data_IF_443849322708
#
_entry.id   IF_443849322708
#
_cell.length_a   1.000
_cell.length_b   1.000
_cell.length_c   1.000
_cell.angle_alpha   90.00
_cell.angle_beta   90.00
_cell.angle_gamma   90.00
#
_symmetry.space_group_name_H-M   'P 1'
#
loop_
_entity.id
_entity.type
_entity.pdbx_description
1 polymer ?
#
# COMPACT_ATOMS: atom_id res chain seq x y z
N UNK A 1 0.66 -10.92 -6.36
CA UNK A 1 0.70 -10.21 -5.20
C UNK A 1 -0.17 -9.01 -5.65
N UNK A 2 -1.30 -8.92 -4.52
CA UNK A 2 -1.80 -7.49 -4.94
C UNK A 2 -1.61 -6.96 -4.02
N UNK A 3 -1.85 -4.84 -3.99
CA UNK A 3 -1.95 -4.26 -3.02
C UNK A 3 -2.32 -4.77 -1.48
N UNK A 4 -3.75 -5.27 -1.76
CA UNK A 4 -3.61 -5.72 -0.71
C UNK A 4 -3.18 -6.84 0.58
N UNK A 5 -2.59 -7.12 -0.42
CA UNK A 5 -1.90 -8.94 -0.04
C UNK A 5 -1.36 -8.95 1.69
N UNK A 6 -0.21 -8.05 2.09
CA UNK A 6 -0.54 -7.79 3.56
C UNK A 6 -0.72 -7.95 4.22
N UNK A 7 -2.13 -7.13 4.39
CA UNK A 7 -3.52 -7.40 5.11
C UNK A 7 -3.57 -9.02 5.41
N UNK A 8 -2.39 -9.91 5.10
CA UNK A 8 -2.61 -11.33 5.67
C UNK A 8 -1.79 -11.48 7.27
N UNK A 9 -1.12 -10.23 7.56
CA UNK A 9 -0.41 -10.34 8.76
C UNK A 9 -1.35 -9.42 9.86
N UNK A 10 -1.96 -8.71 9.25
CA UNK A 10 -3.01 -8.02 9.75
C UNK A 10 -3.95 -8.66 11.03
N UNK A 11 -3.02 -9.79 11.53
CA UNK A 11 -3.87 -10.68 12.42
C UNK A 11 -5.54 -9.84 13.70
N UNK A 12 -4.35 -8.66 13.93
CA UNK A 12 -5.24 -7.90 15.16
C UNK A 12 -6.81 -7.39 14.45
N UNK A 13 -6.61 -7.29 13.61
CA UNK A 13 -8.37 -6.86 12.73
C UNK A 13 -8.91 -8.21 12.27
N UNK A 14 -8.31 -9.54 11.81
CA UNK A 14 -8.99 -10.48 11.69
C UNK A 14 -10.69 -10.96 11.98
N UNK A 15 -10.52 -10.85 13.29
CA UNK A 15 -11.61 -11.34 13.97
C UNK A 15 -12.83 -10.28 14.10
N UNK A 16 -12.03 -9.08 14.30
CA UNK A 16 -13.04 -7.47 14.60
C UNK A 16 -14.38 -7.35 13.21
N UNK A 17 -15.53 -6.36 13.02
CA UNK A 17 -16.02 -6.09 11.82
C UNK A 17 -15.65 -5.27 11.27
N UNK A 18 -14.96 -5.58 10.07
CA UNK A 18 -14.48 -4.30 8.97
C UNK A 18 -15.47 -3.91 8.11
N UNK A 19 -15.84 -2.63 7.86
CA UNK A 19 -16.22 -1.92 6.84
C UNK A 19 -15.19 -1.78 5.85
N UNK A 20 -15.18 -2.80 4.70
CA UNK A 20 -14.30 -2.76 3.14
C UNK A 20 -15.64 -1.93 2.23
N UNK A 21 -14.31 -1.08 1.46
CA UNK A 21 -14.57 -0.15 0.33
C UNK A 21 -13.59 -0.85 -0.94
N UNK A 22 -13.98 -0.88 -1.98
CA UNK A 22 -13.29 -0.56 -2.98
C UNK A 22 -13.96 -1.61 -4.08
N UNK A 23 -13.35 -1.84 -5.50
CA UNK A 23 -13.90 -2.40 -6.88
C UNK A 23 -13.74 -4.27 -6.49
N UNK A 24 -14.67 -4.69 -7.25
CA UNK A 24 -14.75 -6.21 -7.18
C UNK A 24 -15.27 -7.31 -5.92
N UNK A 25 -14.92 -8.29 -6.37
CA UNK A 25 -15.40 -9.26 -5.28
C UNK A 25 -14.77 -9.26 -3.87
N UNK A 26 -15.20 -7.97 -3.20
CA UNK A 26 -14.20 -7.49 -1.79
C UNK A 26 -14.41 -8.17 -0.64
N UNK A 27 -15.85 -8.87 -0.56
CA UNK A 27 -15.86 -9.08 0.42
C UNK A 27 -15.44 -11.12 0.45
N UNK A 28 -15.21 -11.40 -0.86
CA UNK A 28 -14.72 -12.81 -1.20
C UNK A 28 -13.26 -12.60 -0.84
N UNK A 29 -12.37 -11.45 -1.12
CA UNK A 29 -11.13 -11.19 -1.00
C UNK A 29 -10.90 -10.52 0.57
N UNK A 30 -11.92 -10.26 1.38
CA UNK A 30 -11.65 -10.15 2.57
C UNK A 30 -11.45 -11.11 3.71
N UNK A 31 -12.39 -12.48 3.06
CA UNK A 31 -12.39 -13.65 3.50
C UNK A 31 -10.95 -14.55 3.27
N UNK A 32 -10.60 -13.98 2.46
CA UNK A 32 -9.09 -14.39 1.80
C UNK A 32 -7.76 -14.40 2.37
N UNK A 33 -8.27 -13.24 2.72
CA UNK A 33 -7.13 -12.93 3.61
C UNK A 33 -7.20 -13.13 4.82
N UNK A 34 -8.20 -13.17 5.67
CA UNK A 34 -8.64 -13.96 6.63
C UNK A 34 -9.52 -13.12 7.91
N UNK A 35 -10.18 -12.26 6.72
CA UNK A 35 -10.89 -11.84 7.81
C UNK A 35 -12.41 -12.12 7.96
N UNK A 36 -13.12 -12.56 9.23
CA UNK A 36 -13.92 -12.97 9.37
C UNK A 36 -15.70 -13.20 9.67
N UNK A 37 -15.29 -10.76 9.39
CA UNK A 37 -16.82 -10.12 9.78
C UNK A 37 -16.78 -8.81 8.59
N UNK A 38 -16.31 -9.03 7.64
CA UNK A 38 -16.11 -8.34 6.47
C UNK A 38 -17.73 -8.04 6.23
N UNK A 39 -17.74 -6.07 6.11
CA UNK A 39 -19.41 -5.89 5.74
C UNK A 39 -19.00 -4.45 4.55
N UNK A 40 -20.00 -4.49 3.82
CA UNK A 40 -19.83 -3.45 2.64
C UNK A 40 -20.20 -2.42 2.81
N UNK A 41 -20.03 -0.86 2.01
CA UNK A 41 -20.75 0.36 2.28
C UNK A 41 -22.32 -0.49 1.61
N UNK A 42 -22.39 -0.89 0.77
CA UNK A 42 -24.11 -1.47 0.31
C UNK A 42 -24.62 -1.98 1.34
N UNK A 43 -23.94 -2.97 2.16
CA UNK A 43 -24.65 -3.49 3.19
C UNK A 43 -24.96 -2.74 4.90
N UNK A 44 -24.42 -1.60 4.72
CA UNK A 44 -24.67 -0.66 5.66
C UNK A 44 -25.85 0.18 5.28
N UNK A 45 -26.09 0.49 3.99
CA UNK A 45 -26.73 1.31 2.81
C UNK A 45 -28.23 0.11 3.21
N UNK A 46 -27.92 -0.52 2.80
CA UNK A 46 -28.98 -1.69 2.52
C UNK A 46 -29.90 -1.50 4.00
N UNK A 47 -28.86 -1.62 5.50
CA UNK A 47 -29.65 -1.98 6.81
C UNK A 47 -30.06 -0.33 7.39
N UNK A 48 -29.08 0.80 7.19
CA UNK A 48 -29.68 2.24 7.04
C UNK A 48 -29.48 2.97 6.38
N UNK A 49 -30.53 2.68 5.55
CA UNK A 49 -30.73 2.95 4.10
C UNK A 49 -31.07 4.53 4.27
N UNK A 50 -31.29 5.60 5.17
CA UNK A 50 -31.10 7.14 5.25
C UNK A 50 -30.01 7.45 5.31
N UNK A 51 -29.11 6.94 5.71
CA UNK A 51 -27.39 7.23 5.51
C UNK A 51 -27.03 7.79 3.69
N UNK A 52 -27.42 6.72 2.67
CA UNK A 52 -27.66 6.99 1.87
C UNK A 52 -28.27 8.04 1.02
N UNK A 53 -28.75 9.09 0.98
CA UNK A 53 -29.30 10.06 0.55
C UNK A 53 -28.74 10.76 -0.68
N UNK A 54 -27.18 10.76 -0.74
CA UNK A 54 -26.84 11.81 -1.92
C UNK A 54 -26.88 10.54 -3.02
N UNK A 55 -27.23 9.52 -3.13
CA UNK A 55 -27.88 8.86 -4.47
C UNK A 55 -29.27 8.47 -4.62
N UNK A 56 -29.89 10.07 -4.88
CA UNK A 56 -31.45 10.12 -5.27
C UNK A 56 -32.06 8.69 -6.24
N UNK A 57 -31.03 8.35 -6.83
CA UNK A 57 -31.80 6.89 -7.90
C UNK A 57 -32.45 6.13 -7.01
N UNK A 58 -31.75 5.68 -5.98
CA UNK A 58 -31.51 4.54 -4.89
C UNK A 58 -32.06 4.84 -3.39
N UNK A 59 -32.66 6.26 -3.17
CA UNK A 59 -32.83 6.57 -1.98
C UNK A 59 -34.52 5.80 -1.92
N UNK A 60 -34.29 5.86 -0.58
CA UNK A 60 -35.91 4.33 0.22
C UNK A 60 -36.79 5.50 -0.09
N UNK A 61 -37.94 4.82 -0.91
CA UNK A 61 -39.45 5.21 -1.26
C UNK A 61 -40.09 5.11 0.05
N UNK A 62 -40.09 3.62 1.22
CA UNK A 62 -40.88 3.70 2.37
C UNK A 62 -39.73 3.80 2.92
N UNK A 63 -40.28 3.93 4.35
CA UNK A 63 -39.89 3.92 5.96
C UNK A 63 -39.78 2.45 6.14
N UNK A 64 -38.61 1.70 6.13
CA UNK A 64 -38.59 0.10 6.77
C UNK A 64 -38.94 0.17 8.33
N UNK A 65 -39.60 -0.60 8.29
CA UNK A 65 -40.55 -0.79 9.51
C UNK A 65 -39.70 -1.06 10.96
N UNK A 66 -38.82 -1.97 10.33
CA UNK A 66 -37.20 -1.86 11.38
C UNK A 66 -35.82 -1.55 11.38
N UNK A 67 -35.22 -0.98 11.75
CA UNK A 67 -33.95 -0.29 11.28
C UNK A 67 -33.67 -1.78 11.85
N UNK A 68 -32.76 -2.09 10.50
CA UNK A 68 -31.63 -3.50 10.69
C UNK A 68 -30.36 -3.16 11.59
N UNK A 69 -30.24 -3.98 13.01
CA UNK A 69 -29.14 -3.65 13.97
C UNK A 69 -28.23 -4.06 13.15
N UNK A 70 -26.92 -3.40 12.68
CA UNK A 70 -25.84 -3.64 12.25
C UNK A 70 -25.05 -4.03 13.29
N UNK A 71 -23.48 -4.45 13.18
CA UNK A 71 -22.80 -4.51 14.28
C UNK A 71 -21.92 -3.07 14.33
N UNK A 72 -21.22 -2.85 15.47
CA UNK A 72 -20.32 -2.08 15.53
C UNK A 72 -19.36 -2.46 14.66
N UNK A 73 -18.65 -1.27 13.88
CA UNK A 73 -17.50 -0.77 13.28
C UNK A 73 -15.94 -0.64 13.71
N UNK A 74 -15.44 -2.03 13.35
CA UNK A 74 -14.49 -1.45 14.73
C UNK A 74 -12.89 -1.11 13.41
N UNK A 75 -12.73 -0.99 12.80
CA UNK A 75 -12.17 -0.62 11.11
C UNK A 75 -12.83 -0.30 10.53
N UNK A 76 -12.04 0.62 9.22
CA UNK A 76 -12.23 0.70 7.78
C UNK A 76 -11.14 0.00 7.05
N UNK A 77 -11.07 -0.32 5.86
CA UNK A 77 -10.34 -1.10 4.84
C UNK A 77 -10.69 -0.41 3.25
N UNK A 78 -9.73 0.33 3.26
CA UNK A 78 -9.98 0.67 2.02
C UNK A 78 -9.63 -0.49 0.72
N UNK A 79 -9.60 -0.78 0.17
CA UNK A 79 -9.12 -1.65 -1.06
C UNK A 79 -8.36 -1.24 -1.77
N UNK A 80 -9.04 -0.21 -2.43
CA UNK A 80 -9.20 0.27 -4.02
C UNK A 80 -10.22 1.16 -3.98
N UNK A 81 -10.23 1.78 -5.06
CA UNK A 81 -11.20 2.98 -5.66
C UNK A 81 -12.39 2.35 -5.68
N UNK A 82 -13.99 2.52 -4.57
CA UNK A 82 -14.94 2.63 -4.97
C UNK A 82 -15.72 2.85 -6.17
N UNK A 83 -16.97 1.91 -6.36
CA UNK A 83 -18.09 2.72 -7.85
C UNK A 83 -18.92 4.02 -6.80
N UNK A 84 -19.66 4.50 -7.29
CA UNK A 84 -20.50 5.49 -6.38
C UNK A 84 -19.33 5.92 -4.92
N UNK A 85 -18.68 7.11 -5.86
CA UNK A 85 -17.83 7.44 -4.12
C UNK A 85 -18.41 8.30 -3.51
N UNK A 86 -19.82 9.11 -4.21
CA UNK A 86 -20.29 10.09 -2.66
C UNK A 86 -21.47 9.25 -1.81
N UNK A 87 -21.58 7.97 -2.68
CA UNK A 87 -22.49 7.20 -1.14
C UNK A 87 -21.14 6.48 -0.29
N UNK A 88 -19.81 6.33 -0.64
CA UNK A 88 -18.72 5.65 -0.15
C UNK A 88 -18.03 6.51 0.64
N UNK A 89 -17.98 8.06 0.27
CA UNK A 89 -17.63 9.06 1.27
C UNK A 89 -18.03 9.44 2.08
N UNK A 90 -19.64 9.34 2.05
CA UNK A 90 -20.72 9.56 2.83
C UNK A 90 -20.69 8.94 4.06
N UNK A 91 -21.02 7.36 3.51
CA UNK A 91 -20.98 6.19 5.03
C UNK A 91 -19.59 5.86 5.41
N UNK A 92 -18.45 6.58 4.95
CA UNK A 92 -17.26 6.30 5.44
C UNK A 92 -17.12 7.50 6.90
N UNK A 93 -17.62 8.24 6.55
CA UNK A 93 -17.39 9.68 7.51
C UNK A 93 -18.37 9.35 8.28
N UNK A 94 -19.41 8.85 8.21
CA UNK A 94 -20.52 8.50 9.33
C UNK A 94 -20.13 7.28 10.21
N UNK A 95 -19.56 6.33 9.26
CA UNK A 95 -18.69 5.38 10.47
C UNK A 95 -17.35 6.39 11.40
N UNK A 96 -16.66 6.96 10.38
CA UNK A 96 -15.92 7.26 11.25
C UNK A 96 -16.46 8.57 12.81
N UNK A 97 -16.96 9.21 12.12
CA UNK A 97 -17.54 10.37 13.08
C UNK A 97 -18.52 9.27 13.93
N UNK A 98 -19.25 8.29 13.87
CA UNK A 98 -19.49 7.66 14.78
C UNK A 98 -19.10 6.81 15.75
N UNK A 99 -17.78 6.66 16.04
CA UNK A 99 -17.03 5.58 16.13
C UNK A 99 -17.21 4.23 16.20
N UNK A 100 -17.81 3.85 14.52
CA UNK A 100 -18.48 2.80 13.84
C UNK A 100 -19.49 2.57 14.13
N UNK A 101 -20.43 3.16 14.91
CA UNK A 101 -21.81 3.11 14.96
C UNK A 101 -22.76 4.27 14.18
N UNK A 102 -22.86 4.12 12.93
CA UNK A 102 -23.20 4.84 11.72
C UNK A 102 -24.74 5.40 12.55
N UNK A 103 -25.36 4.27 13.14
CA UNK A 103 -26.85 4.76 13.24
C UNK A 103 -27.35 5.90 14.40
N UNK A 104 -26.15 5.79 15.38
CA UNK A 104 -26.02 7.06 16.27
C UNK A 104 -25.90 8.72 15.39
N UNK A 105 -26.23 9.84 15.88
CA UNK A 105 -25.60 11.29 16.00
C UNK A 105 -24.38 11.09 15.83
N UNK A 106 -23.85 12.22 14.82
CA UNK A 106 -22.26 12.45 14.97
C UNK A 106 -22.21 12.98 16.15
N UNK A 107 -20.83 12.42 16.82
CA UNK A 107 -20.57 13.35 18.30
C UNK A 107 -19.33 13.93 17.75
N UNK A 108 -18.90 14.94 18.87
CA UNK A 108 -18.18 15.64 18.59
C UNK A 108 -16.98 14.87 18.93
N UNK A 109 -15.97 14.56 17.35
CA UNK A 109 -15.30 14.32 17.04
C UNK A 109 -14.39 13.48 18.12
N UNK A 110 -14.68 12.03 18.56
CA UNK A 110 -13.88 11.48 19.27
C UNK A 110 -12.42 11.18 18.84
N UNK A 111 -11.26 12.06 19.41
CA UNK A 111 -10.37 11.57 18.33
C UNK A 111 -9.62 10.68 19.23
N UNK A 112 -8.63 9.36 18.79
CA UNK A 112 -9.12 9.12 17.56
C UNK A 112 -10.09 8.71 17.26
N UNK A 113 -10.29 8.48 15.84
CA UNK A 113 -11.62 7.76 15.38
C UNK A 113 -10.80 6.44 14.91
N UNK A 114 -11.97 5.66 14.86
CA UNK A 114 -11.42 4.20 14.26
C UNK A 114 -10.86 3.60 13.54
N UNK A 115 -9.73 2.68 13.52
CA UNK A 115 -8.66 2.38 12.65
C UNK A 115 -9.03 2.72 11.46
N UNK A 116 -8.13 3.34 10.30
CA UNK A 116 -8.40 3.32 8.98
C UNK A 116 -7.44 2.67 8.09
N UNK A 117 -7.28 1.70 7.65
CA UNK A 117 -6.48 1.02 6.71
C UNK A 117 -6.65 1.76 5.17
N UNK A 118 -5.69 1.53 4.19
CA UNK A 118 -5.38 1.62 2.72
C UNK A 118 -4.70 0.96 2.09
N UNK A 119 -5.12 0.77 1.27
CA UNK A 119 -4.18 -0.79 0.54
C UNK A 119 -3.35 -0.16 -0.78
N UNK A 120 -4.04 1.06 -1.32
CA UNK A 120 -3.01 1.51 -2.46
C UNK A 120 -3.14 2.98 -2.26
N UNK A 121 -2.30 3.49 -2.56
CA UNK A 121 -1.93 4.94 -2.92
C UNK A 121 -1.57 5.90 -3.91
N UNK A 122 -2.17 5.20 -5.01
CA UNK A 122 -1.71 5.33 -6.61
C UNK A 122 -2.89 6.57 -6.90
N UNK A 123 -2.52 7.63 -7.05
CA UNK A 123 -2.98 9.00 -7.36
C UNK A 123 -3.50 8.73 -8.70
N UNK A 124 -3.02 8.25 -9.78
CA UNK A 124 -3.00 7.56 -11.22
C UNK A 124 -2.55 6.67 -11.67
N UNK A 125 -3.15 5.98 -12.64
CA UNK A 125 -2.34 5.09 -13.28
C UNK A 125 -3.31 5.02 -14.70
N UNK A 126 -1.69 4.23 -15.96
CA UNK A 126 -1.50 3.77 -16.80
C UNK A 126 -2.48 2.80 -17.15
N UNK A 127 -3.75 3.64 -17.95
CA UNK A 127 -4.74 2.47 -18.55
C UNK A 127 -4.90 2.31 -20.35
N UNK A 128 -5.41 1.85 -21.48
CA UNK A 128 -5.82 2.06 -22.58
C UNK A 128 -6.03 3.15 -22.97
N UNK A 129 -6.25 4.48 -22.30
CA UNK A 129 -6.60 5.84 -22.42
C UNK A 129 -5.20 6.23 -22.81
N UNK A 130 -4.75 7.52 -23.25
CA UNK A 130 -3.41 8.24 -24.29
C UNK A 130 -3.21 8.83 -22.70
N UNK A 131 -4.02 9.15 -21.78
CA UNK A 131 -3.71 9.94 -20.35
C UNK A 131 -3.98 9.34 -19.02
N UNK A 132 -2.99 9.47 -17.77
CA UNK A 132 -3.64 8.43 -16.98
C UNK A 132 -4.96 9.11 -16.44
N UNK A 133 -5.36 7.76 -15.74
CA UNK A 133 -6.64 7.68 -15.20
C UNK A 133 -6.68 7.87 -13.36
N UNK A 134 -7.69 8.46 -12.96
CA UNK A 134 -7.40 8.55 -11.62
C UNK A 134 -7.71 7.14 -10.58
N UNK A 135 -6.62 6.90 -9.95
CA UNK A 135 -6.67 6.11 -9.09
C UNK A 135 -6.96 5.92 -7.70
N UNK A 136 -7.02 4.76 -6.55
CA UNK A 136 -7.39 4.95 -5.21
C UNK A 136 -7.19 6.39 -4.25
N UNK A 137 -5.45 6.73 -4.72
CA UNK A 137 -5.61 7.77 -4.27
C UNK A 137 -6.06 9.49 -4.31
N UNK A 138 -6.68 9.41 -5.27
CA UNK A 138 -7.83 10.64 -5.79
C UNK A 138 -8.95 10.30 -4.77
N UNK A 139 -9.67 9.14 -4.42
CA UNK A 139 -10.70 8.79 -3.45
C UNK A 139 -10.02 9.24 -2.03
N UNK A 140 -8.66 8.56 -1.79
CA UNK A 140 -8.02 9.05 -0.43
C UNK A 140 -8.34 10.70 -0.07
N UNK A 141 -7.18 11.44 -1.15
CA UNK A 141 -7.67 12.75 -1.29
C UNK A 141 -8.60 13.69 -0.36
N UNK A 142 -9.78 12.82 -1.48
CA UNK A 142 -11.25 13.45 -1.54
C UNK A 142 -11.94 13.23 0.03
N UNK A 143 -11.81 11.77 0.75
CA UNK A 143 -12.13 11.49 1.88
C UNK A 143 -11.52 12.52 3.26
N UNK A 144 -9.97 12.72 2.98
CA UNK A 144 -9.08 13.27 3.64
C UNK A 144 -9.74 14.71 4.09
N UNK A 145 -9.87 15.37 2.56
CA UNK A 145 -10.54 16.36 2.43
C UNK A 145 -12.04 17.31 3.33
N UNK A 146 -12.96 16.24 3.02
CA UNK A 146 -13.83 15.84 3.52
C UNK A 146 -13.93 15.61 5.04
N UNK A 147 -13.17 14.96 6.20
CA UNK A 147 -12.69 14.58 6.83
C UNK A 147 -12.72 16.23 7.77
N UNK A 148 -10.76 16.50 6.93
CA UNK A 148 -10.82 17.73 7.81
C UNK A 148 -11.68 18.97 7.68
N UNK A 149 -12.29 19.47 6.68
CA UNK A 149 -13.40 20.20 6.36
C UNK A 149 -14.19 20.24 7.44
N UNK A 150 -14.97 18.66 7.67
CA UNK A 150 -15.89 18.42 8.86
C UNK A 150 -15.79 18.82 10.27
N UNK A 151 -14.45 18.11 10.60
CA UNK A 151 -13.63 18.10 11.81
C UNK A 151 -12.83 19.17 11.93
N UNK A 152 -12.31 19.85 11.46
CA UNK A 152 -10.94 20.64 11.55
C UNK A 152 -9.74 19.51 11.77
N UNK A 153 -9.72 18.05 12.05
CA UNK A 153 -8.77 17.69 12.17
C UNK A 153 -8.08 16.81 10.70
N UNK A 154 -6.80 16.92 10.99
CA UNK A 154 -6.12 15.69 9.53
C UNK A 154 -7.10 14.20 9.93
N UNK A 155 -7.52 13.61 8.89
CA UNK A 155 -7.69 12.30 8.88
C UNK A 155 -6.64 11.02 9.02
N UNK A 156 -6.03 10.05 9.68
CA UNK A 156 -5.02 9.54 10.27
C UNK A 156 -5.18 8.28 9.90
N UNK A 157 -4.48 7.40 9.06
CA UNK A 157 -4.34 6.10 8.84
C UNK A 157 -3.44 5.65 9.58
N UNK A 158 -3.95 4.30 10.24
CA UNK A 158 -3.44 3.10 10.95
C UNK A 158 -2.29 2.26 10.20
N UNK A 159 -2.53 2.17 8.80
CA UNK A 159 -1.49 1.47 7.40
C UNK A 159 -2.01 1.59 6.51
N UNK A 160 -0.91 2.11 5.51
CA UNK A 160 -0.90 2.76 4.59
C UNK A 160 0.04 1.48 3.84
N UNK A 161 -0.69 0.56 3.19
CA UNK A 161 -0.06 -0.59 2.35
C UNK A 161 -0.08 0.18 0.67
N UNK A 162 0.63 -1.38 -0.17
CA UNK A 162 0.92 -0.32 -1.95
C UNK A 162 1.94 0.09 -1.48
N UNK A 163 2.54 0.14 -2.98
CA UNK A 163 4.16 1.23 -2.67
C UNK A 163 3.50 2.48 -2.75
N UNK A 164 4.72 3.20 -2.15
CA UNK A 164 5.95 3.02 -2.15
C UNK A 164 5.84 2.72 -0.53
N UNK A 165 4.90 2.07 0.41
CA UNK A 165 5.39 1.81 1.63
C UNK A 165 6.44 0.51 1.77
N UNK A 166 6.87 0.15 2.70
CA UNK A 166 8.05 -0.58 2.92
C UNK A 166 7.07 -1.70 3.45
N UNK A 167 6.20 -1.70 4.24
CA UNK A 167 5.60 -2.85 4.60
C UNK A 167 5.29 -3.79 3.11
N UNK A 168 4.75 -3.09 2.04
CA UNK A 168 4.51 -3.59 0.96
C UNK A 168 5.99 -4.59 0.47
N UNK A 169 6.94 -3.96 0.48
CA UNK A 169 8.22 -4.95 0.43
C UNK A 169 8.80 -5.75 0.81
N UNK A 170 8.49 -5.56 2.10
CA UNK A 170 8.80 -6.88 3.11
C UNK A 170 7.98 -7.96 3.48
N UNK A 171 6.78 -7.99 2.67
CA UNK A 171 5.61 -8.92 2.71
C UNK A 171 6.12 -9.41 1.06
N UNK A 172 6.51 -8.52 0.16
CA UNK A 172 7.06 -9.06 -1.07
C UNK A 172 8.05 -10.27 -0.90
N UNK A 173 9.13 -9.53 -0.25
CA UNK A 173 10.03 -10.85 -0.41
C UNK A 173 9.62 -12.22 0.85
N UNK A 174 9.38 -11.68 1.62
CA UNK A 174 8.13 -13.00 2.03
C UNK A 174 7.93 -13.78 1.02
N UNK A 175 7.21 -13.51 0.71
CA UNK A 175 6.63 -14.42 -1.04
C UNK A 175 7.42 -15.21 -1.79
N UNK A 176 8.30 -14.14 -1.89
CA UNK A 176 9.89 -14.68 -3.29
C UNK A 176 10.33 -15.48 -2.35
N UNK A 177 10.61 -15.14 -0.68
CA UNK A 177 11.09 -16.20 -0.03
C UNK A 177 10.29 -17.93 0.03
N UNK A 178 9.48 -17.86 0.45
CA UNK A 178 8.66 -18.55 0.17
C UNK A 178 8.01 -19.53 -1.45
N UNK A 179 8.30 -18.83 -2.38
CA UNK A 179 8.21 -19.18 -3.51
C UNK A 179 9.96 -20.33 -3.63
N UNK A 180 10.95 -19.37 -3.09
CA UNK A 180 12.12 -19.96 -3.56
C UNK A 180 12.42 -21.37 -2.24
N UNK A 181 11.62 -21.19 -1.26
CA UNK A 181 12.14 -22.74 -0.81
C UNK A 181 10.82 -23.56 -1.49
N UNK A 182 9.78 -23.54 -2.43
CA UNK A 182 8.64 -24.74 -2.75
C UNK A 182 9.29 -25.21 -3.69
N UNK A 183 10.36 -24.23 -4.28
CA UNK A 183 11.08 -24.89 -5.40
C UNK A 183 13.01 -24.96 -5.43
N UNK A 184 12.48 -25.63 -3.85
CA UNK A 184 13.56 -26.06 -3.39
C UNK A 184 15.13 -25.27 -3.83
N UNK A 185 15.46 -24.05 -4.03
CA UNK A 185 16.57 -23.76 -3.90
C UNK A 185 17.44 -23.80 -2.86
N UNK A 186 18.65 -23.46 -3.30
CA UNK A 186 19.46 -24.36 -2.12
C UNK A 186 20.45 -23.03 -1.52
N UNK A 187 20.53 -22.20 -2.35
CA UNK A 187 20.43 -20.63 -1.89
C UNK A 187 19.38 -19.96 -1.81
N UNK A 188 19.34 -18.56 -0.64
CA UNK A 188 18.50 -17.65 -0.66
C UNK A 188 18.64 -16.44 -2.14
N UNK A 189 17.49 -15.70 -1.96
CA UNK A 189 17.53 -14.90 -2.94
C UNK A 189 17.87 -13.54 -2.07
N UNK A 190 19.18 -12.88 -2.76
CA UNK A 190 19.88 -12.22 -2.00
C UNK A 190 19.33 -10.76 -2.46
N UNK A 191 19.17 -10.73 -4.14
CA UNK A 191 19.16 -9.10 -4.77
C UNK A 191 17.57 -9.54 -5.37
N UNK A 192 17.24 -7.79 -5.68
CA UNK A 192 15.60 -8.14 -5.77
C UNK A 192 15.93 -6.52 -6.59
N UNK A 193 15.13 -6.98 -7.64
CA UNK A 193 14.59 -6.28 -9.09
C UNK A 193 13.63 -5.88 -8.92
N UNK A 194 13.25 -4.12 -8.70
CA UNK A 194 11.91 -3.81 -8.95
C UNK A 194 11.79 -3.22 -9.75
N UNK A 195 10.64 -3.75 -10.91
CA UNK A 195 10.52 -3.22 -11.91
C UNK A 195 9.48 -2.59 -12.53
N UNK A 196 9.23 -1.65 -12.92
CA UNK A 196 8.10 -0.48 -12.59
C UNK A 196 8.26 1.06 -13.36
N UNK A 197 7.11 1.71 -13.50
CA UNK A 197 6.90 2.82 -14.39
C UNK A 197 6.74 4.32 -13.53
N UNK A 198 6.57 4.05 -12.47
CA UNK A 198 6.50 5.53 -11.98
C UNK A 198 7.75 5.37 -10.89
N UNK A 199 7.77 6.76 -11.14
CA UNK A 199 9.12 7.38 -9.71
C UNK A 199 8.90 7.44 -8.67
N UNK A 200 7.41 8.21 -8.35
CA UNK A 200 6.88 7.56 -6.76
C UNK A 200 6.47 6.98 -6.24
N UNK A 201 6.36 5.60 -6.51
CA UNK A 201 5.54 4.74 -6.08
C UNK A 201 6.65 3.40 -6.12
N UNK A 202 7.37 2.79 -7.47
CA UNK A 202 7.67 2.00 -8.01
C UNK A 202 9.66 2.30 -7.33
N UNK A 203 9.74 2.83 -8.31
CA UNK A 203 11.15 3.65 -8.25
C UNK A 203 11.84 3.93 -6.35
N UNK A 204 10.93 5.09 -5.83
CA UNK A 204 11.05 5.74 -4.47
C UNK A 204 10.77 4.22 -3.56
N UNK A 205 9.82 3.23 -3.96
CA UNK A 205 9.52 2.21 -2.43
C UNK A 205 10.38 1.12 -2.71
N UNK A 206 11.27 0.98 -4.22
CA UNK A 206 12.39 0.23 -4.28
C UNK A 206 13.60 0.73 -3.63
N UNK A 207 14.42 1.88 -3.57
CA UNK A 207 15.16 2.62 -3.00
C UNK A 207 15.11 2.84 -1.79
N UNK A 208 13.67 2.97 -1.36
CA UNK A 208 13.20 3.20 -0.54
C UNK A 208 13.55 1.64 1.17
N UNK A 209 13.20 0.40 0.19
CA UNK A 209 13.33 -0.62 0.79
C UNK A 209 15.13 -1.14 0.83
N UNK A 210 15.54 -1.15 -0.43
CA UNK A 210 16.89 -1.32 -0.10
C UNK A 210 17.97 0.29 0.53
N UNK A 211 17.67 0.76 1.28
CA UNK A 211 18.33 1.82 2.34
C UNK A 211 17.88 0.96 3.41
N UNK A 212 16.41 0.65 3.67
CA UNK A 212 16.13 -0.53 4.96
C UNK A 212 16.63 -1.61 5.21
N UNK A 213 17.41 -2.24 3.77
CA UNK A 213 17.85 -3.50 3.95
C UNK A 213 19.66 -3.07 4.32
N UNK A 214 20.48 -2.15 3.90
CA UNK A 214 21.76 -1.42 4.00
C UNK A 214 21.63 -1.50 5.42
N UNK A 215 20.53 -0.68 5.74
CA UNK A 215 21.03 -0.33 7.33
C UNK A 215 20.86 -1.43 8.11
N UNK A 216 19.50 -2.31 8.24
CA UNK A 216 19.89 -4.06 8.67
C UNK A 216 21.33 -4.18 8.96
N UNK A 217 21.90 -5.00 7.55
CA UNK A 217 22.53 -5.33 7.55
C UNK A 217 23.85 -4.77 8.00
N UNK A 218 24.60 -2.97 8.06
CA UNK A 218 25.22 -2.91 9.15
C UNK A 218 24.90 -3.05 10.45
N UNK A 219 23.41 -2.69 10.90
CA UNK A 219 23.37 -3.19 12.31
C UNK A 219 23.64 -4.39 13.08
N UNK A 220 23.54 -5.31 11.62
CA UNK A 220 23.73 -6.76 12.10
C UNK A 220 25.22 -7.09 12.18
N UNK A 221 25.96 -6.42 11.72
CA UNK A 221 27.32 -6.07 11.46
C UNK A 221 27.99 -5.91 12.59
N UNK A 222 27.27 -4.39 13.22
CA UNK A 222 28.18 -3.83 14.38
C UNK A 222 27.59 -5.09 15.78
N UNK A 223 26.37 -5.14 15.49
CA UNK A 223 25.44 -6.19 16.68
C UNK A 223 26.47 -7.32 16.63
N UNK A 224 27.47 -7.86 15.92
CA UNK A 224 28.27 -9.07 15.90
C UNK A 224 29.54 -8.81 15.78
N UNK A 225 29.94 -7.32 15.37
CA UNK A 225 31.41 -6.88 16.54
C UNK A 225 31.86 -6.46 17.86
N UNK A 226 30.05 -6.25 18.32
CA UNK A 226 30.04 -6.09 19.57
C UNK A 226 29.89 -7.52 20.76
N UNK A 227 29.45 -8.13 19.98
CA UNK A 227 29.51 -9.68 20.25
C UNK A 227 30.46 -10.38 20.65
N UNK A 228 31.68 -10.58 19.75
CA UNK A 228 32.47 -10.63 19.60
C UNK A 228 33.80 -10.21 20.24
N UNK A 229 33.58 -8.74 20.71
CA UNK A 229 34.36 -7.64 21.80
C UNK A 229 34.19 -8.13 23.32
N UNK A 230 32.93 -7.83 23.23
CA UNK A 230 32.28 -7.62 24.58
C UNK A 230 32.26 -9.24 25.65
N UNK A 231 32.04 -10.43 25.04
CA UNK A 231 31.75 -11.77 25.28
C UNK A 231 30.33 -11.88 26.52
N UNK A 232 29.59 -10.49 26.62
CA UNK A 232 28.30 -10.73 27.24
C UNK A 232 27.37 -9.98 26.69
N UNK A 233 25.74 -10.81 26.40
CA UNK A 233 24.93 -9.84 25.40
C UNK A 233 24.68 -8.77 26.25
N UNK A 234 25.11 -7.43 26.12
CA UNK A 234 24.22 -6.39 25.82
C UNK A 234 23.34 -5.90 25.15
N UNK A 235 21.91 -6.23 25.36
CA UNK A 235 20.60 -6.31 24.46
C UNK A 235 20.62 -4.63 24.74
N UNK A 236 21.14 -3.51 24.11
CA UNK A 236 20.74 -2.08 23.55
C UNK A 236 19.54 -1.85 22.67
N UNK A 237 18.20 -2.04 23.73
CA UNK A 237 16.71 -2.32 22.62
C UNK A 237 16.99 -0.11 22.90
N UNK A 238 17.12 0.14 21.36
CA UNK A 238 16.61 0.85 20.76
C UNK A 238 14.84 0.65 20.53
N UNK A 239 14.78 2.20 21.49
CA UNK A 239 12.94 2.18 21.68
C UNK A 239 12.67 3.01 20.33
N UNK A 240 12.61 2.31 19.40
CA UNK A 240 11.29 2.46 18.20
C UNK A 240 10.59 1.26 18.60
N UNK A 241 9.49 1.53 18.82
CA UNK A 241 8.01 0.52 18.53
C UNK A 241 7.93 0.12 16.87
N UNK A 242 8.92 -0.98 16.88
CA UNK A 242 9.07 -1.59 15.50
C UNK A 242 7.33 -1.90 15.36
N UNK A 243 7.38 -1.42 14.08
CA UNK A 243 6.04 -1.78 13.75
C UNK A 243 4.98 -3.14 14.22
N UNK A 244 3.84 -3.29 14.47
CA UNK A 244 3.61 -4.75 14.85
C UNK A 244 3.96 -5.67 14.10
N UNK A 245 3.59 -5.49 12.71
CA UNK A 245 3.74 -5.98 11.34
C UNK A 245 4.88 -6.85 11.29
N UNK A 246 6.25 -6.10 11.77
CA UNK A 246 7.68 -7.03 11.56
C UNK A 246 7.55 -8.17 12.58
N UNK A 247 7.09 -7.99 13.85
CA UNK A 247 6.77 -9.74 14.59
C UNK A 247 6.17 -10.56 13.77
N UNK A 248 5.31 -10.46 12.53
CA UNK A 248 4.53 -11.29 11.85
C UNK A 248 5.72 -11.98 10.70
N UNK A 249 6.55 -11.28 10.35
CA UNK A 249 7.53 -11.49 9.31
C UNK A 249 8.90 -11.66 9.79
N UNK A 250 9.34 -13.22 9.34
CA UNK A 250 10.88 -13.46 9.62
C UNK A 250 11.93 -12.58 8.78
N UNK A 251 12.92 -12.40 9.52
CA UNK A 251 13.93 -11.29 9.28
C UNK A 251 14.29 -11.63 7.27
N UNK A 252 14.44 -10.57 6.41
CA UNK A 252 14.95 -10.73 5.10
C UNK A 252 16.11 -11.59 4.75
N UNK A 253 16.14 -12.04 4.12
CA UNK A 253 16.79 -12.58 3.04
C UNK A 253 17.95 -12.01 1.93
N UNK A 254 17.26 -11.42 1.58
CA UNK A 254 17.62 -10.47 0.48
C UNK A 254 18.75 -9.08 1.38
N UNK A 255 19.74 -8.60 0.43
CA UNK A 255 20.49 -8.00 1.05
C UNK A 255 20.76 -6.48 0.21
N UNK A 256 19.92 -6.00 -1.15
CA UNK A 256 19.70 -5.69 -2.07
C UNK A 256 18.58 -5.27 -2.23
N UNK A 257 18.07 -4.35 -2.97
CA UNK A 257 16.91 -4.09 -4.10
C UNK A 257 17.21 -3.18 -5.00
N UNK A 258 17.22 -3.04 -6.39
CA UNK A 258 16.99 -2.65 -7.39
C UNK A 258 16.29 -2.19 -7.90
N UNK A 259 16.22 -0.61 -8.43
CA UNK A 259 15.00 0.08 -8.94
C UNK A 259 15.44 -0.28 -10.30
N UNK A 260 14.35 -0.20 -11.48
CA UNK A 260 14.19 -0.25 -13.12
C UNK A 260 13.46 0.35 -13.20
N UNK A 261 13.37 1.38 -14.35
CA UNK A 261 12.06 2.52 -14.38
C UNK A 261 11.86 1.85 -15.71
N UNK A 262 11.07 1.30 -16.52
CA UNK A 262 10.25 0.88 -17.63
C UNK A 262 9.71 2.54 -17.85
N UNK A 263 9.84 2.72 -19.39
CA UNK A 263 9.12 3.92 -20.39
C UNK A 263 8.01 3.85 -21.05
N UNK A 264 7.26 2.85 -20.66
CA UNK A 264 5.78 2.65 -21.31
C UNK A 264 4.73 2.50 -20.78
N UNK A 265 4.77 3.63 -19.24
CA UNK A 265 3.80 3.54 -18.64
C UNK A 265 3.75 5.29 -18.12
N UNK A 266 3.36 5.27 -16.21
CA UNK A 266 3.13 6.85 -15.78
C UNK A 266 4.57 7.85 -16.71
N UNK A 267 6.04 6.91 -16.57
CA UNK A 267 7.01 7.70 -16.57
C UNK A 267 7.29 7.47 -18.46
N UNK A 268 7.26 8.30 -18.90
CA UNK A 268 7.25 8.75 -20.94
C UNK A 268 8.37 9.55 -20.67
N UNK A 269 9.80 9.44 -21.34
CA UNK A 269 10.64 10.66 -21.21
C UNK A 269 10.55 11.28 -22.79
N UNK A 270 9.63 10.98 -23.52
CA UNK A 270 9.34 11.50 -24.71
C UNK A 270 8.41 12.55 -23.93
N UNK A 271 7.32 12.82 -23.32
CA UNK A 271 6.63 13.93 -23.16
C UNK A 271 7.49 15.31 -23.03
N UNK A 272 6.88 15.57 -23.91
CA UNK A 272 7.54 17.29 -23.60
C UNK A 272 7.46 17.99 -22.50
N UNK A 273 7.99 18.26 -21.97
CA UNK A 273 8.40 19.34 -20.64
C UNK A 273 8.28 20.73 -21.41
N UNK A 274 7.02 21.55 -21.19
CA UNK A 274 6.97 22.92 -21.55
C UNK A 274 8.10 23.47 -21.09
N UNK A 275 8.92 24.48 -22.19
CA UNK A 275 9.69 25.03 -22.39
C UNK A 275 9.76 26.43 -21.75
N UNK A 276 9.61 26.81 -20.33
CA UNK A 276 10.12 27.64 -19.49
C UNK A 276 11.21 27.57 -18.56
N UNK A 277 11.84 27.47 -19.20
CA UNK A 277 13.78 27.61 -18.35
C UNK A 277 13.96 28.45 -17.21
N UNK A 278 13.26 28.41 -16.40
CA UNK A 278 13.55 29.19 -15.42
C UNK A 278 12.59 29.03 -13.68
N UNK A 279 11.95 27.61 -14.33
CA UNK A 279 11.45 27.15 -12.92
C UNK A 279 11.43 25.76 -13.12
N UNK A 280 12.29 25.09 -13.85
CA UNK A 280 11.82 23.46 -13.82
C UNK A 280 12.51 22.57 -13.24
N UNK A 281 13.31 23.23 -11.82
CA UNK A 281 13.94 22.12 -11.03
C UNK A 281 13.22 21.79 -9.32
N UNK A 282 12.39 22.91 -9.35
CA UNK A 282 11.62 22.88 -7.97
C UNK A 282 10.31 22.97 -7.99
N UNK A 283 9.13 22.48 -8.98
CA UNK A 283 8.32 22.16 -9.37
C UNK A 283 7.95 21.07 -9.87
N UNK A 284 8.23 19.97 -9.91
CA UNK A 284 8.11 18.56 -9.93
C UNK A 284 7.22 18.41 -9.00
N UNK A 285 5.84 18.48 -8.99
CA UNK A 285 4.44 18.16 -8.28
C UNK A 285 4.21 17.16 -7.47
N UNK A 286 4.73 17.10 -6.18
CA UNK A 286 4.45 15.84 -5.46
C UNK A 286 3.14 14.75 -5.57
N UNK A 287 3.02 13.72 -6.17
CA UNK A 287 2.06 12.78 -6.39
C UNK A 287 2.19 11.85 -5.53
N UNK A 288 2.61 11.54 -4.53
CA UNK A 288 2.75 10.74 -3.73
C UNK A 288 1.64 11.10 -2.72
N UNK A 289 1.29 10.07 -1.36
CA UNK A 289 0.60 10.52 -0.49
C UNK A 289 1.07 11.33 0.24
N UNK A 290 0.20 12.60 1.06
CA UNK A 290 0.78 13.43 2.11
C UNK A 290 1.47 12.82 3.31
N UNK A 291 1.51 11.68 3.93
CA UNK A 291 1.89 10.88 4.97
C UNK A 291 3.51 10.40 4.55
N UNK A 292 3.54 10.71 3.01
CA UNK A 292 5.17 10.30 2.74
C UNK A 292 5.83 11.16 1.98
N UNK A 293 7.11 11.73 3.32
CA UNK A 293 7.93 12.53 2.92
C UNK A 293 8.73 12.37 1.71
N UNK A 294 8.64 13.20 0.97
CA UNK A 294 9.54 13.16 -0.15
C UNK A 294 10.78 13.08 -0.12
N UNK A 295 11.80 12.85 -0.41
CA UNK A 295 13.49 12.41 -0.27
C UNK A 295 13.95 12.42 -1.84
N UNK A 296 13.88 13.39 -2.61
CA UNK A 296 14.79 13.83 -4.01
C UNK A 296 15.04 12.41 -4.20
N UNK A 297 16.29 12.16 -3.20
CA UNK A 297 17.37 10.62 -3.39
C UNK A 297 16.75 10.00 -4.22
N UNK A 298 15.51 9.26 -3.54
CA UNK A 298 15.17 7.72 -3.63
C UNK A 298 14.20 8.02 -5.08
N UNK A 299 14.15 9.32 -5.13
CA UNK A 299 13.40 8.94 -6.98
C UNK A 299 14.08 8.41 -8.34
N UNK A 300 15.47 8.78 -7.56
CA UNK A 300 16.52 8.10 -8.94
C UNK A 300 16.52 6.76 -9.23
N UNK A 301 16.11 6.60 -10.30
CA UNK A 301 16.06 4.81 -10.41
C UNK A 301 17.69 4.44 -10.99
N UNK A 302 17.89 3.25 -10.21
CA UNK A 302 19.00 2.61 -10.49
C UNK A 302 19.40 2.65 -12.24
N UNK A 303 18.47 2.23 -13.20
CA UNK A 303 18.79 1.58 -14.64
C UNK A 303 17.02 2.35 -15.01
N UNK A 304 17.34 2.79 -16.38
CA UNK A 304 15.92 3.08 -16.91
C UNK A 304 16.08 2.40 -18.15
N UNK A 305 15.11 1.98 -18.56
CA UNK A 305 15.31 1.04 -19.98
C UNK A 305 13.47 1.42 -20.49
N UNK A 306 13.57 0.63 -21.69
CA UNK A 306 12.78 1.04 -22.83
C UNK A 306 11.68 0.71 -22.48
N UNK A 307 11.30 -1.18 -22.29
CA UNK A 307 9.95 -2.02 -21.53
C UNK A 307 10.67 -3.08 -21.22
N UNK A 308 9.84 -3.99 -20.82
CA UNK A 308 9.83 -4.87 -19.06
C UNK A 308 11.01 -5.88 -19.90
N UNK A 309 10.60 -6.07 -21.52
CA UNK A 309 11.61 -7.17 -21.82
C UNK A 309 13.60 -6.57 -21.74
N UNK A 310 13.93 -5.30 -22.18
CA UNK A 310 15.15 -5.33 -21.79
C UNK A 310 15.65 -4.97 -20.58
N UNK A 311 14.20 -4.59 -19.84
CA UNK A 311 14.36 -4.67 -18.34
C UNK A 311 15.08 -6.37 -17.63
N UNK A 312 14.54 -7.28 -17.90
CA UNK A 312 15.34 -8.19 -18.01
C UNK A 312 16.33 -8.58 -18.78
N UNK A 313 16.58 -8.46 -19.83
CA UNK A 313 17.81 -8.91 -20.66
C UNK A 313 19.26 -7.91 -19.67
N UNK A 314 18.64 -6.41 -19.28
CA UNK A 314 20.06 -5.96 -18.50
C UNK A 314 20.11 -7.20 -17.33
N UNK A 315 19.15 -7.47 -16.38
CA UNK A 315 19.12 -8.04 -15.17
C UNK A 315 20.05 -9.04 -15.57
N UNK A 316 20.02 -9.79 -16.85
CA UNK A 316 20.59 -11.21 -16.69
C UNK A 316 21.91 -10.65 -17.25
N UNK A 317 22.27 -9.60 -17.55
CA UNK A 317 23.76 -8.96 -17.81
C UNK A 317 24.61 -8.91 -16.65
N UNK A 318 23.45 -7.97 -15.45
CA UNK A 318 23.94 -7.34 -14.20
C UNK A 318 24.65 -8.56 -13.37
N UNK A 319 23.65 -9.76 -13.43
CA UNK A 319 23.32 -11.45 -12.20
C UNK A 319 24.47 -11.97 -13.44
N UNK A 320 25.33 -11.65 -14.91
CA UNK A 320 26.17 -12.51 -14.85
C UNK A 320 25.23 -14.20 -15.90
N UNK A 321 23.81 -13.37 -16.11
CA UNK A 321 23.14 -15.26 -16.00
C UNK A 321 23.95 -15.58 -18.30
N UNK A 322 24.02 -16.63 -18.16
CA UNK A 322 24.62 -17.22 -19.08
C UNK A 322 23.07 -17.75 -19.72
N UNK A 323 22.73 -17.80 -20.67
CA UNK A 323 21.29 -18.35 -21.26
C UNK A 323 22.34 -19.81 -21.73
N UNK A 324 22.05 -20.82 -21.35
CA UNK A 324 22.62 -22.03 -21.66
C UNK A 324 22.65 -21.96 -23.13
N UNK A 325 24.20 -22.23 -23.66
CA UNK A 325 24.31 -22.94 -24.78
C UNK A 325 23.82 -24.07 -24.90
N UNK A 326 22.89 -24.39 -25.79
CA UNK A 326 22.57 -25.62 -25.98
C UNK A 326 23.98 -26.63 -26.16
N UNK A 327 23.43 -27.68 -25.63
CA UNK A 327 23.97 -29.20 -25.79
C UNK A 327 25.03 -29.32 -23.90
N UNK A 328 24.49 -31.18 -23.67
CA UNK A 328 23.56 -31.92 -23.93
C UNK A 328 24.29 -32.94 -22.79
N UNK A 329 22.82 -34.18 -22.82
CA UNK A 329 23.39 -35.25 -21.98
C UNK A 329 24.30 -35.15 -20.98
N UNK A 330 23.91 -35.71 -19.29
CA UNK A 330 24.09 -37.15 -19.18
C UNK A 330 23.60 -36.93 -17.76
#
# INVERSE_FOLDING_TARGET
MMSHSPLRIFKQYHHKCVLVSGQGPILDIAKYLGFSNPITVDSVRESLPFLDMVDHSRRPKILPSTAANIPKIDAVILFGEPIRWESNLQIIIDVLLTGGSPANSHQSASTPHIPLLACNMDLMWMSEARSPRFGHGIFMLCLENIYKKITGKELKYEALMGKPSEITYHYAEYLIRLQAASMRWSKPVQTLYAIGDNLMTDIYGANLYNRHLQESNSRKTSETLVQAASGAGLATVSQEEDPAWENELSFPSATRCHSVLVCTGIYNPHTKVPTNTSQSVTETVFHGHRDFRLEPELVEPGHIVDDVDAAVDLIFKLETFLPNGGNQTA
#
